data_IF_892244139248
#
_entry.id   IF_892244139248
#
_cell.length_a   1.000
_cell.length_b   1.000
_cell.length_c   1.000
_cell.angle_alpha   90.00
_cell.angle_beta   90.00
_cell.angle_gamma   90.00
#
_symmetry.space_group_name_H-M   'P 1'
#
loop_
_entity.id
_entity.type
_entity.pdbx_description
1 polymer ?
#
# COMPACT_ATOMS: atom_id res chain seq x y z
N UNK A 1 -27.40 16.74 13.74
CA UNK A 1 -25.62 16.32 13.81
C UNK A 1 -25.64 16.96 15.27
N UNK A 2 -24.93 16.71 16.11
CA UNK A 2 -24.38 16.89 17.26
C UNK A 2 -22.83 17.52 16.83
N UNK A 3 -22.09 18.52 17.04
CA UNK A 3 -21.24 18.74 16.40
C UNK A 3 -19.80 18.35 17.63
N UNK A 4 -18.93 17.97 17.60
CA UNK A 4 -18.18 16.87 18.08
C UNK A 4 -17.66 17.83 19.12
N UNK A 5 -18.16 17.25 20.32
CA UNK A 5 -17.08 18.35 21.65
C UNK A 5 -16.09 18.16 21.75
N UNK A 6 -14.77 19.23 22.54
CA UNK A 6 -13.84 19.56 22.34
C UNK A 6 -12.89 18.01 23.37
N UNK A 7 -13.97 17.46 24.16
CA UNK A 7 -13.46 16.06 24.52
C UNK A 7 -13.05 14.91 24.05
N UNK A 8 -13.91 14.91 22.88
CA UNK A 8 -13.64 13.94 21.41
C UNK A 8 -12.45 14.09 20.45
N UNK A 9 -12.21 15.66 20.25
CA UNK A 9 -11.14 15.66 19.33
C UNK A 9 -9.68 15.51 21.10
N UNK A 10 -9.77 15.89 21.99
CA UNK A 10 -8.59 15.80 23.05
C UNK A 10 -8.53 14.00 22.88
N UNK A 11 -9.32 13.20 23.26
CA UNK A 11 -9.33 11.83 22.82
C UNK A 11 -8.60 11.08 21.68
N UNK A 12 -8.67 11.89 20.71
CA UNK A 12 -8.27 11.25 18.96
C UNK A 12 -6.87 12.09 18.71
N UNK A 13 -6.84 13.25 19.01
CA UNK A 13 -5.60 13.98 18.91
C UNK A 13 -4.15 13.03 19.48
N UNK A 14 -3.67 12.93 20.19
CA UNK A 14 -2.54 12.02 20.78
C UNK A 14 -2.62 10.77 20.09
N UNK A 15 -3.37 10.06 19.32
CA UNK A 15 -3.47 8.76 18.34
C UNK A 15 -3.03 9.41 17.33
N UNK A 16 -3.90 10.20 16.42
CA UNK A 16 -3.93 11.09 14.89
C UNK A 16 -2.56 11.52 14.89
N UNK A 17 -1.94 12.45 16.09
CA UNK A 17 -0.65 13.17 15.95
C UNK A 17 0.29 11.82 15.68
N UNK A 18 0.78 10.94 16.41
CA UNK A 18 1.31 9.70 16.62
C UNK A 18 1.43 9.37 15.16
N UNK A 19 0.20 9.11 14.40
CA UNK A 19 -0.01 8.33 13.12
C UNK A 19 0.63 9.65 11.93
N UNK A 20 0.28 10.70 12.38
CA UNK A 20 0.62 11.85 11.43
C UNK A 20 2.22 11.57 11.67
N UNK A 21 2.76 11.83 12.73
CA UNK A 21 3.97 11.91 13.10
C UNK A 21 4.77 10.30 12.04
N UNK A 22 4.41 9.02 12.20
CA UNK A 22 5.34 8.48 11.92
C UNK A 22 5.08 8.29 10.19
N UNK A 23 4.32 8.91 9.32
CA UNK A 23 4.21 8.87 8.01
C UNK A 23 4.30 10.26 7.55
N UNK A 24 4.30 11.51 7.88
CA UNK A 24 5.02 12.40 7.65
C UNK A 24 5.99 12.36 7.57
N UNK A 25 6.69 12.48 8.59
CA UNK A 25 8.62 12.34 9.08
C UNK A 25 9.17 11.47 7.90
N UNK A 26 8.65 10.40 7.68
CA UNK A 26 9.62 10.16 6.68
C UNK A 26 9.57 9.79 5.36
N UNK A 27 7.80 10.49 4.98
CA UNK A 27 7.87 11.29 3.49
C UNK A 27 8.33 12.05 3.42
N UNK A 28 8.47 13.35 4.32
CA UNK A 28 9.01 14.72 4.51
C UNK A 28 10.61 14.03 4.31
N UNK A 29 11.25 13.14 4.59
CA UNK A 29 12.65 12.71 4.86
C UNK A 29 13.31 12.35 3.31
N UNK A 30 11.92 11.31 2.73
CA UNK A 30 12.40 10.75 1.51
C UNK A 30 11.81 12.03 0.32
N UNK A 31 11.18 13.05 0.98
CA UNK A 31 11.41 14.45 -0.63
C UNK A 31 12.16 15.02 -0.38
N UNK A 32 12.99 15.56 0.98
CA UNK A 32 14.34 16.07 0.71
C UNK A 32 15.32 15.19 0.22
N UNK A 33 15.36 13.66 0.19
CA UNK A 33 16.54 12.96 0.05
C UNK A 33 16.56 13.16 -1.74
N UNK A 34 14.76 12.90 -2.37
CA UNK A 34 14.74 13.35 -3.70
C UNK A 34 15.36 14.61 -4.51
N UNK A 35 15.81 15.18 -3.28
CA UNK A 35 16.26 16.52 -4.16
C UNK A 35 17.45 16.79 -3.92
N UNK A 36 17.89 15.39 -3.56
CA UNK A 36 20.26 15.45 -3.15
C UNK A 36 20.06 14.62 -3.69
N UNK A 37 21.22 14.71 -4.44
CA UNK A 37 22.18 13.40 -4.98
C UNK A 37 22.98 12.54 -4.19
N UNK A 38 22.77 11.47 -3.91
CA UNK A 38 23.14 10.66 -2.35
C UNK A 38 23.98 9.39 -3.01
N UNK A 39 25.45 9.60 -2.76
CA UNK A 39 26.27 8.63 -2.94
C UNK A 39 26.55 7.88 -1.99
N UNK A 40 26.82 6.37 -1.51
CA UNK A 40 26.87 5.49 -0.56
C UNK A 40 28.42 6.13 0.18
N UNK A 41 28.83 6.56 1.47
CA UNK A 41 29.55 7.55 1.75
C UNK A 41 30.39 8.76 1.67
N UNK A 42 29.35 9.07 1.08
CA UNK A 42 29.71 10.77 0.34
C UNK A 42 28.31 11.51 0.91
N UNK A 43 28.47 12.73 1.63
CA UNK A 43 27.65 13.72 2.01
C UNK A 43 26.82 13.96 1.15
N UNK A 44 25.24 14.19 1.01
CA UNK A 44 24.06 14.04 0.01
C UNK A 44 24.81 15.70 -0.44
N UNK A 45 24.45 15.89 -1.49
CA UNK A 45 24.80 17.36 -2.35
C UNK A 45 23.22 17.85 -3.39
N UNK A 46 22.88 18.62 -2.70
CA UNK A 46 22.03 19.32 -3.22
C UNK A 46 21.41 19.85 -4.67
N UNK A 47 20.68 18.88 -5.59
CA UNK A 47 21.01 18.82 -7.17
C UNK A 47 19.29 19.72 -7.67
N UNK A 48 18.40 20.05 -6.79
CA UNK A 48 17.36 20.42 -6.59
C UNK A 48 16.49 19.49 -7.42
N UNK A 49 15.84 19.71 -8.81
CA UNK A 49 14.80 18.47 -9.68
C UNK A 49 15.74 17.94 -10.50
N UNK A 50 17.17 17.86 -10.31
CA UNK A 50 17.64 16.81 -11.25
C UNK A 50 17.46 15.23 -11.41
N UNK A 51 17.31 14.78 -10.67
CA UNK A 51 16.59 13.45 -10.19
C UNK A 51 15.37 13.21 -10.99
N UNK A 52 14.58 14.02 -10.25
CA UNK A 52 13.41 14.28 -11.30
C UNK A 52 13.16 14.15 -13.18
N UNK A 53 14.20 15.47 -13.74
CA UNK A 53 14.98 15.35 -14.74
C UNK A 53 15.26 14.06 -15.62
N UNK A 54 16.10 13.17 -15.00
CA UNK A 54 16.77 11.94 -15.37
C UNK A 54 15.93 10.75 -15.02
N UNK A 55 14.92 10.99 -14.23
CA UNK A 55 13.75 9.46 -14.07
C UNK A 55 12.77 9.50 -15.02
N UNK A 56 12.12 10.99 -15.68
CA UNK A 56 11.48 11.25 -16.83
C UNK A 56 11.79 11.11 -18.14
N UNK A 57 13.39 10.90 -18.10
CA UNK A 57 13.94 10.59 -19.98
C UNK A 57 14.31 9.13 -19.39
N UNK A 58 14.05 8.25 -18.66
CA UNK A 58 14.54 7.09 -18.20
C UNK A 58 13.46 6.23 -19.12
N UNK A 59 13.79 5.38 -20.33
CA UNK A 59 12.90 4.76 -21.02
C UNK A 59 12.38 3.38 -20.04
N UNK A 60 13.08 2.42 -18.89
CA UNK A 60 12.83 1.86 -17.96
C UNK A 60 12.01 2.12 -17.22
N UNK A 61 12.36 3.55 -16.96
CA UNK A 61 10.63 4.04 -15.70
C UNK A 61 8.97 4.21 -16.69
N UNK A 62 9.73 4.54 -17.50
CA UNK A 62 8.49 4.56 -17.97
C UNK A 62 7.62 2.77 -18.63
N UNK A 63 8.72 2.50 -18.80
CA UNK A 63 8.07 0.70 -19.06
C UNK A 63 8.05 -0.09 -17.94
N UNK A 64 8.55 0.50 -17.15
CA UNK A 64 8.02 -0.24 -15.60
C UNK A 64 6.38 0.56 -14.98
N UNK A 65 6.42 1.75 -15.13
CA UNK A 65 5.40 2.53 -14.48
C UNK A 65 4.00 1.85 -15.13
N UNK A 66 3.81 2.19 -16.68
CA UNK A 66 2.58 0.93 -17.43
C UNK A 66 2.82 -0.09 -17.51
N UNK A 67 3.94 -1.18 -17.05
CA UNK A 67 3.57 -2.44 -16.67
C UNK A 67 3.00 -2.70 -15.28
N UNK A 68 3.36 -1.58 -14.33
CA UNK A 68 2.52 -1.91 -12.71
C UNK A 68 1.79 -0.94 -12.79
N UNK A 69 0.81 0.00 -13.87
CA UNK A 69 -0.09 0.39 -13.64
C UNK A 69 -1.17 -0.49 -14.13
N UNK A 70 -1.00 -1.19 -15.34
CA UNK A 70 -1.82 -2.63 -15.82
C UNK A 70 -1.73 -3.48 -15.13
N UNK A 71 -1.08 -3.89 -14.41
CA UNK A 71 -1.13 -5.23 -13.56
C UNK A 71 -1.66 -4.45 -12.49
N UNK A 72 -1.35 -3.62 -11.56
CA UNK A 72 -2.08 -3.37 -10.44
C UNK A 72 -3.93 -3.19 -10.43
N UNK A 73 -4.15 -2.38 -12.13
CA UNK A 73 -5.53 -2.16 -12.56
C UNK A 73 -6.18 -3.25 -12.27
N UNK A 74 -5.83 -4.27 -13.66
CA UNK A 74 -5.89 -6.11 -13.52
C UNK A 74 -6.34 -6.85 -12.52
N UNK A 75 -5.18 -6.67 -11.00
CA UNK A 75 -5.51 -6.93 -9.86
C UNK A 75 -6.79 -6.04 -9.51
N UNK A 76 -6.91 -5.05 -9.15
CA UNK A 76 -7.79 -4.44 -8.27
C UNK A 76 -9.25 -4.96 -8.70
N UNK A 77 -9.25 -4.84 -10.40
CA UNK A 77 -10.32 -5.07 -10.21
C UNK A 77 -10.86 -6.45 -10.82
N UNK A 78 -9.90 -7.60 -10.51
CA UNK A 78 -10.07 -8.82 -10.51
C UNK A 78 -10.79 -8.92 -8.61
N UNK A 79 -10.06 -8.67 -7.80
CA UNK A 79 -10.21 -8.86 -6.52
C UNK A 79 -11.44 -8.04 -6.27
N UNK A 80 -11.80 -6.71 -6.51
CA UNK A 80 -12.96 -6.19 -6.71
C UNK A 80 -14.18 -6.88 -7.17
N UNK A 81 -14.41 -7.96 -8.18
CA UNK A 81 -15.04 -8.32 -8.62
C UNK A 81 -15.47 -10.19 -7.76
N UNK A 82 -14.75 -10.05 -7.32
CA UNK A 82 -14.37 -11.73 -6.53
C UNK A 82 -15.16 -11.25 -5.18
N UNK A 83 -14.36 -9.87 -4.77
CA UNK A 83 -14.95 -9.34 -3.49
C UNK A 83 -16.64 -9.11 -3.58
N UNK A 84 -16.93 -8.74 -4.40
CA UNK A 84 -18.62 -8.66 -4.38
C UNK A 84 -19.00 -9.66 -4.72
N UNK A 85 -18.56 -10.95 -5.62
CA UNK A 85 -18.99 -11.82 -5.87
C UNK A 85 -19.79 -12.49 -4.48
N UNK A 86 -18.67 -12.37 -3.58
CA UNK A 86 -17.88 -13.22 -2.43
C UNK A 86 -19.17 -12.62 -1.44
N UNK A 87 -19.39 -11.46 -1.51
CA UNK A 87 -20.31 -10.23 -1.11
C UNK A 87 -21.27 -10.55 -1.10
N UNK A 88 -22.30 -10.85 -2.01
CA UNK A 88 -23.53 -11.02 -2.28
C UNK A 88 -23.97 -12.29 -2.30
N UNK A 89 -23.03 -13.49 -2.20
CA UNK A 89 -23.37 -15.09 -1.69
C UNK A 89 -23.82 -14.73 -0.50
N UNK A 90 -23.06 -13.65 0.72
CA UNK A 90 -23.03 -13.63 1.83
C UNK A 90 -24.76 -13.01 2.06
N UNK A 91 -24.87 -12.10 1.41
CA UNK A 91 -26.24 -11.37 1.27
C UNK A 91 -27.87 -12.45 1.05
N UNK A 92 -27.49 -13.23 -0.31
CA UNK A 92 -28.50 -14.27 -0.25
C UNK A 92 -28.64 -15.08 0.87
N UNK A 93 -28.11 -15.32 2.41
CA UNK A 93 -27.83 -16.02 3.18
C UNK A 93 -27.74 -17.85 2.87
N UNK A 94 -26.31 -17.89 2.10
CA UNK A 94 -26.12 -19.30 2.05
C UNK A 94 -26.01 -20.14 3.53
N UNK A 95 -26.15 -21.15 3.35
CA UNK A 95 -26.16 -21.88 4.45
C UNK A 95 -24.83 -22.70 4.66
N UNK A 96 -23.57 -21.96 4.08
CA UNK A 96 -22.38 -22.46 4.23
C UNK A 96 -21.44 -21.55 4.55
N UNK A 97 -21.77 -20.50 5.01
CA UNK A 97 -21.78 -18.78 5.11
C UNK A 97 -19.83 -19.45 6.15
N UNK A 98 -20.57 -20.36 7.23
CA UNK A 98 -19.05 -20.36 7.92
C UNK A 98 -17.90 -21.29 7.07
N UNK A 99 -18.06 -22.17 6.47
CA UNK A 99 -17.18 -22.76 5.74
C UNK A 99 -16.81 -21.55 4.38
N UNK A 100 -17.13 -20.85 3.74
CA UNK A 100 -17.00 -19.92 2.99
C UNK A 100 -16.32 -18.96 3.47
N UNK A 101 -16.30 -18.42 4.75
CA UNK A 101 -15.48 -17.87 5.84
C UNK A 101 -14.30 -17.93 6.05
N UNK A 102 -14.09 -19.88 6.39
CA UNK A 102 -13.17 -20.56 7.07
C UNK A 102 -12.35 -20.53 5.65
N UNK A 103 -12.22 -20.30 4.36
CA UNK A 103 -11.64 -20.82 3.08
C UNK A 103 -11.27 -19.12 2.81
N UNK A 104 -12.19 -17.92 2.70
CA UNK A 104 -11.85 -16.61 2.74
C UNK A 104 -10.66 -16.15 3.53
N UNK A 105 -10.85 -16.56 5.05
CA UNK A 105 -9.50 -16.30 5.45
C UNK A 105 -8.54 -16.92 6.27
N UNK A 106 -8.49 -18.59 5.47
CA UNK A 106 -7.64 -19.15 5.50
C UNK A 106 -6.14 -18.53 4.93
N UNK A 107 -5.87 -17.67 3.83
CA UNK A 107 -4.82 -17.27 3.63
C UNK A 107 -4.08 -16.26 4.33
N UNK A 108 -5.29 -15.30 5.19
CA UNK A 108 -4.31 -14.88 6.52
C UNK A 108 -3.46 -15.33 7.55
N UNK A 109 -3.83 -16.45 7.56
CA UNK A 109 -3.09 -17.51 8.53
C UNK A 109 -1.54 -17.46 7.71
N UNK A 110 -1.41 -17.66 6.63
CA UNK A 110 -0.51 -17.97 5.94
C UNK A 110 0.72 -16.83 6.31
N UNK A 111 1.88 -16.49 6.53
CA UNK A 111 3.10 -15.76 6.03
C UNK A 111 3.34 -14.82 4.92
N UNK A 112 2.92 -14.27 4.83
CA UNK A 112 3.43 -13.80 3.06
C UNK A 112 4.74 -14.53 2.88
N UNK A 113 6.02 -14.03 3.65
CA UNK A 113 7.09 -14.63 3.04
C UNK A 113 7.10 -15.86 2.80
N UNK A 114 6.36 -16.52 3.77
CA UNK A 114 6.03 -18.34 3.62
C UNK A 114 5.70 -18.58 2.59
N UNK A 115 4.60 -17.89 1.90
CA UNK A 115 3.66 -18.17 0.71
C UNK A 115 4.84 -18.04 -0.58
N UNK A 116 5.76 -16.63 -0.86
CA UNK A 116 6.61 -16.11 -1.08
C UNK A 116 8.11 -17.50 -1.45
N UNK A 117 8.36 -17.73 -0.13
CA UNK A 117 9.36 -18.89 -0.09
C UNK A 117 8.43 -20.41 -0.77
N UNK A 118 7.74 -20.43 -0.56
CA UNK A 118 6.97 -22.00 -1.38
C UNK A 118 6.77 -21.28 -2.92
N UNK A 119 6.06 -20.36 -3.37
CA UNK A 119 6.41 -20.73 -4.91
C UNK A 119 7.72 -19.75 -5.55
N UNK A 120 8.61 -19.75 -5.11
CA UNK A 120 9.75 -20.12 -5.17
C UNK A 120 10.73 -21.57 -5.29
N UNK A 121 10.58 -22.01 -4.55
CA UNK A 121 10.83 -23.29 -4.32
C UNK A 121 10.16 -24.47 -5.63
N UNK A 122 8.92 -23.88 -6.00
CA UNK A 122 8.12 -24.79 -6.67
C UNK A 122 8.25 -24.66 -8.29
N UNK A 123 8.82 -22.83 -8.69
CA UNK A 123 9.18 -22.84 -9.55
C UNK A 123 10.41 -22.79 -10.07
#
# INVERSE_FOLDING_TARGET
MRRPGILQWLMVLPVQSLVIAIIAVPSLWIFWLSLNESTYGQAPVFVGLANYAKLLADRYFWRAFVNTFIVVNVIVYVEMAIALGIASLFAAGIPWRPVVLAIVLLPYAVSEVVAVIIWKFLM
#
